data_IF_367152249846
#
_entry.id   IF_367152249846
#
_cell.length_a   1.000
_cell.length_b   1.000
_cell.length_c   1.000
_cell.angle_alpha   90.00
_cell.angle_beta   90.00
_cell.angle_gamma   90.00
#
_symmetry.space_group_name_H-M   'P 1'
#
loop_
_entity.id
_entity.type
_entity.pdbx_description
1 polymer ?
#
# COMPACT_ATOMS: atom_id res chain seq x y z
N UNK A 1 23.89 -10.56 -9.97
CA UNK A 1 22.83 -9.46 -9.48
C UNK A 1 21.67 -10.31 -10.19
N UNK A 2 21.84 -11.16 -11.62
CA UNK A 2 20.98 -11.64 -12.65
C UNK A 2 20.43 -13.06 -12.22
N UNK A 3 21.25 -13.97 -11.47
CA UNK A 3 21.11 -15.38 -10.84
C UNK A 3 20.05 -14.95 -9.66
N UNK A 4 20.14 -14.06 -9.01
CA UNK A 4 19.56 -13.98 -8.14
C UNK A 4 18.04 -13.77 -8.41
N UNK A 5 17.64 -12.26 -9.08
CA UNK A 5 16.37 -12.17 -9.88
C UNK A 5 15.89 -13.49 -9.93
N UNK A 6 16.63 -14.30 -10.98
CA UNK A 6 16.35 -15.36 -11.72
C UNK A 6 15.50 -16.48 -10.63
N UNK A 7 15.97 -16.76 -9.44
CA UNK A 7 16.12 -16.83 -8.42
C UNK A 7 14.85 -16.62 -7.71
N UNK A 8 14.47 -15.14 -7.38
CA UNK A 8 13.37 -14.30 -6.84
C UNK A 8 12.21 -14.58 -7.94
N UNK A 9 12.57 -14.87 -8.97
CA UNK A 9 10.83 -14.91 -10.27
C UNK A 9 10.59 -16.23 -9.72
N UNK A 10 11.55 -17.40 -9.72
CA UNK A 10 11.16 -18.74 -9.64
C UNK A 10 10.92 -18.70 -8.52
N UNK A 11 11.20 -18.35 -7.35
CA UNK A 11 10.89 -18.43 -5.75
C UNK A 11 9.23 -18.00 -5.86
N UNK A 12 8.54 -16.44 -6.63
CA UNK A 12 7.57 -15.93 -6.75
C UNK A 12 6.77 -16.78 -7.71
N UNK A 13 7.02 -16.81 -8.62
CA UNK A 13 6.23 -17.68 -9.81
C UNK A 13 5.95 -18.77 -9.65
N UNK A 14 7.16 -19.95 -9.34
CA UNK A 14 6.64 -21.05 -9.09
C UNK A 14 6.37 -21.86 -7.47
N UNK A 15 6.96 -21.35 -6.81
CA UNK A 15 7.03 -21.88 -5.27
C UNK A 15 5.59 -21.37 -5.01
N UNK A 16 5.33 -19.69 -4.89
CA UNK A 16 4.27 -19.09 -3.89
C UNK A 16 2.71 -19.34 -5.26
N UNK A 17 3.58 -19.39 -6.41
CA UNK A 17 2.28 -19.15 -7.56
C UNK A 17 1.36 -19.67 -7.19
N UNK A 18 0.21 -18.61 -7.10
CA UNK A 18 -1.75 -18.56 -6.67
C UNK A 18 -1.71 -18.26 -8.31
N UNK A 19 -2.80 -19.39 -8.59
CA UNK A 19 -3.28 -18.84 -9.88
C UNK A 19 -5.05 -18.02 -9.62
N UNK A 20 -4.60 -16.86 -9.05
CA UNK A 20 -5.62 -16.19 -8.96
C UNK A 20 -6.72 -15.60 -10.40
N UNK A 21 -6.35 -15.73 -11.96
CA UNK A 21 -7.23 -15.82 -12.33
C UNK A 21 -8.44 -16.77 -12.46
N UNK A 22 -8.00 -18.19 -11.94
CA UNK A 22 -8.90 -19.55 -11.70
C UNK A 22 -9.87 -19.05 -10.16
N UNK A 23 -8.89 -19.01 -9.17
CA UNK A 23 -9.81 -18.81 -7.97
C UNK A 23 -10.57 -17.60 -7.70
N UNK A 24 -10.33 -16.51 -7.74
CA UNK A 24 -10.90 -15.36 -7.95
C UNK A 24 -10.32 -14.44 -6.48
N UNK A 25 -11.35 -13.55 -6.66
CA UNK A 25 -11.22 -12.56 -5.21
C UNK A 25 -12.18 -13.71 -4.14
N UNK A 26 -11.60 -13.15 -2.77
CA UNK A 26 -12.97 -13.92 -2.09
C UNK A 26 -12.40 -15.68 -1.66
N UNK A 27 -11.59 -15.77 -2.44
CA UNK A 27 -11.12 -16.73 -1.93
C UNK A 27 -10.15 -16.81 -0.93
N UNK A 28 -9.90 -17.92 0.06
CA UNK A 28 -9.46 -17.81 1.41
C UNK A 28 -7.97 -17.72 0.69
N UNK A 29 -7.43 -16.86 0.57
CA UNK A 29 -5.97 -16.73 -0.05
C UNK A 29 -4.66 -16.30 1.66
N UNK A 30 -3.41 -16.11 1.48
CA UNK A 30 -2.90 -15.84 2.81
C UNK A 30 -3.02 -14.53 2.98
N UNK A 31 -3.27 -14.56 4.71
CA UNK A 31 -3.80 -13.56 5.23
C UNK A 31 -2.33 -12.36 5.53
N UNK A 32 -1.13 -13.15 5.55
CA UNK A 32 -0.01 -12.58 5.72
C UNK A 32 1.06 -12.75 4.89
N UNK A 33 2.11 -11.55 4.79
CA UNK A 33 3.57 -12.00 3.93
C UNK A 33 4.26 -13.26 4.36
N UNK A 34 4.26 -13.40 5.38
CA UNK A 34 4.86 -14.91 5.70
C UNK A 34 4.05 -16.28 5.51
N UNK A 35 2.68 -15.98 5.41
CA UNK A 35 2.13 -17.49 4.79
C UNK A 35 2.49 -17.70 3.49
N UNK A 36 2.71 -16.26 2.76
CA UNK A 36 2.89 -16.52 1.50
C UNK A 36 3.95 -16.87 1.22
N UNK A 37 5.29 -16.72 1.85
CA UNK A 37 6.33 -16.90 2.09
C UNK A 37 6.56 -18.47 2.26
N UNK A 38 6.01 -18.81 2.97
CA UNK A 38 5.81 -20.21 3.56
C UNK A 38 5.31 -21.69 2.87
N UNK A 39 4.69 -21.08 1.77
CA UNK A 39 3.89 -21.53 0.64
C UNK A 39 3.28 -22.59 0.83
N UNK A 40 2.73 -22.93 2.05
CA UNK A 40 2.17 -23.74 2.64
C UNK A 40 0.22 -23.94 2.36
N UNK A 41 0.06 -22.58 1.95
CA UNK A 41 -1.30 -22.06 2.06
C UNK A 41 -1.83 -23.26 1.21
N UNK A 42 -3.43 -23.03 1.18
CA UNK A 42 -4.28 -23.90 0.41
C UNK A 42 -4.07 -23.47 -1.22
N UNK A 43 -4.18 -22.31 -1.04
CA UNK A 43 -4.26 -21.49 -2.52
C UNK A 43 -3.17 -21.85 -3.74
N UNK A 44 -1.83 -21.99 -2.78
CA UNK A 44 -0.50 -22.68 -3.03
C UNK A 44 -0.88 -23.92 -3.89
N UNK A 45 -1.13 -25.09 -3.07
CA UNK A 45 -1.25 -26.44 -3.26
C UNK A 45 -2.86 -26.08 -4.39
N UNK A 46 -3.51 -25.34 -4.95
CA UNK A 46 -5.27 -25.84 -5.28
C UNK A 46 -4.19 -26.60 -6.97
N UNK A 47 -5.04 -27.40 -7.62
CA UNK A 47 -4.73 -28.33 -9.01
C UNK A 47 -4.25 -26.99 -9.69
N UNK A 48 -5.15 -26.05 -9.69
CA UNK A 48 -5.13 -24.65 -10.81
C UNK A 48 -3.75 -23.82 -10.17
N UNK A 49 -3.54 -23.58 -9.33
CA UNK A 49 -2.27 -22.91 -8.76
C UNK A 49 -0.97 -23.93 -9.61
N UNK A 50 -1.12 -25.34 -9.04
CA UNK A 50 -0.39 -26.18 -9.16
C UNK A 50 -0.06 -26.45 -10.57
N UNK A 51 -0.83 -26.58 -11.46
CA UNK A 51 -1.11 -26.74 -13.20
C UNK A 51 -0.15 -25.03 -13.83
N UNK A 52 0.05 -23.86 -13.28
CA UNK A 52 0.32 -22.57 -13.17
C UNK A 52 1.69 -22.52 -12.99
N UNK A 53 1.65 -22.73 -11.85
CA UNK A 53 3.12 -23.11 -10.91
C UNK A 53 4.04 -23.97 -12.01
N UNK A 54 3.88 -24.92 -12.98
CA UNK A 54 4.08 -26.13 -13.58
C UNK A 54 4.64 -25.34 -14.81
N UNK A 55 3.64 -24.64 -15.58
CA UNK A 55 3.78 -23.73 -16.76
C UNK A 55 5.04 -22.49 -16.71
N UNK A 56 5.16 -22.50 -15.53
CA UNK A 56 6.11 -20.98 -15.08
C UNK A 56 7.30 -21.49 -14.88
N UNK A 57 7.35 -22.74 -14.38
CA UNK A 57 8.84 -23.53 -14.64
C UNK A 57 9.06 -24.10 -15.63
N UNK A 58 8.21 -24.36 -16.76
CA UNK A 58 8.80 -24.62 -18.23
C UNK A 58 9.27 -23.64 -19.00
N UNK A 59 8.52 -22.36 -18.95
CA UNK A 59 8.96 -21.08 -19.43
C UNK A 59 10.06 -20.71 -18.82
N UNK A 60 10.39 -20.75 -17.57
CA UNK A 60 11.90 -19.78 -17.14
C UNK A 60 12.72 -21.33 -17.69
N UNK A 61 12.57 -22.28 -17.67
CA UNK A 61 13.80 -23.74 -18.37
C UNK A 61 14.17 -22.78 -19.29
N UNK A 62 12.56 -22.71 -20.47
CA UNK A 62 12.86 -22.52 -21.73
C UNK A 62 13.89 -21.12 -22.02
N UNK A 63 13.60 -19.77 -20.83
CA UNK A 63 14.49 -19.17 -21.31
C UNK A 63 15.85 -19.18 -20.38
N UNK A 64 16.21 -20.37 -19.78
CA UNK A 64 17.37 -20.45 -19.28
C UNK A 64 18.03 -21.33 -20.65
N UNK A 65 17.37 -22.43 -21.02
CA UNK A 65 17.87 -23.28 -22.03
C UNK A 65 18.59 -21.85 -23.23
N UNK A 66 17.49 -20.75 -23.79
CA UNK A 66 17.71 -20.09 -24.57
C UNK A 66 18.94 -18.89 -24.60
N UNK A 67 19.48 -18.48 -22.98
CA UNK A 67 20.27 -17.73 -22.49
C UNK A 67 21.84 -18.68 -22.69
N UNK A 68 21.57 -19.93 -22.51
CA UNK A 68 23.01 -20.79 -22.56
C UNK A 68 23.50 -21.23 -24.08
N UNK A 69 22.25 -20.87 -25.08
CA UNK A 69 22.29 -20.56 -26.72
C UNK A 69 22.66 -19.27 -27.16
N UNK A 70 22.76 -18.20 -26.08
CA UNK A 70 23.48 -17.23 -26.89
C UNK A 70 22.34 -16.64 -27.27
N UNK A 71 21.72 -17.29 -27.31
CA UNK A 71 19.81 -16.83 -28.45
C UNK A 71 19.22 -15.32 -27.72
N UNK A 72 19.44 -15.00 -26.49
CA UNK A 72 18.84 -13.72 -25.74
C UNK A 72 19.59 -12.98 -24.59
N UNK A 73 19.23 -11.83 -24.81
CA UNK A 73 20.16 -11.03 -23.65
C UNK A 73 18.88 -11.17 -22.28
N UNK A 74 19.52 -11.63 -21.18
CA UNK A 74 19.06 -12.16 -19.37
C UNK A 74 18.12 -10.73 -19.22
N UNK A 75 18.32 -9.83 -19.22
CA UNK A 75 17.45 -9.04 -18.49
C UNK A 75 16.16 -8.95 -19.20
N UNK A 76 16.27 -8.58 -20.36
CA UNK A 76 14.93 -8.53 -21.95
C UNK A 76 14.37 -9.98 -21.53
N UNK A 77 14.72 -11.28 -21.42
CA UNK A 77 14.25 -12.25 -20.81
C UNK A 77 13.39 -12.00 -19.44
N UNK A 78 14.07 -12.03 -18.64
CA UNK A 78 13.31 -11.84 -17.13
C UNK A 78 12.18 -10.82 -17.25
N UNK A 79 12.83 -9.61 -17.92
CA UNK A 79 11.36 -8.64 -17.98
C UNK A 79 10.29 -9.32 -18.80
N UNK A 80 10.03 -9.67 -19.58
CA UNK A 80 9.42 -11.03 -20.02
C UNK A 80 8.32 -11.50 -20.00
N UNK A 81 9.27 -12.68 -18.69
CA UNK A 81 8.40 -13.82 -18.59
C UNK A 81 8.09 -12.71 -17.01
N UNK A 82 8.58 -11.89 -16.93
CA UNK A 82 8.12 -11.00 -15.22
C UNK A 82 6.49 -10.92 -15.83
N UNK A 83 6.13 -9.97 -16.74
CA UNK A 83 5.36 -9.36 -17.18
C UNK A 83 4.78 -10.76 -17.33
N UNK A 84 4.44 -11.73 -18.18
CA UNK A 84 3.23 -12.81 -18.36
C UNK A 84 3.44 -12.87 -16.76
N UNK A 85 4.23 -13.11 -15.96
CA UNK A 85 3.67 -14.16 -14.46
C UNK A 85 2.75 -12.98 -13.90
N UNK A 86 2.55 -11.79 -14.20
CA UNK A 86 1.90 -11.02 -13.19
C UNK A 86 0.31 -10.83 -14.65
N UNK A 87 0.32 -11.99 -15.24
CA UNK A 87 -0.79 -11.63 -15.83
C UNK A 87 -1.08 -10.95 -16.79
N UNK A 88 -0.17 -10.34 -17.50
CA UNK A 88 0.00 -9.10 -18.36
C UNK A 88 0.14 -10.21 -19.96
N UNK A 89 0.04 -9.62 -21.17
CA UNK A 89 -0.11 -9.51 -22.40
C UNK A 89 1.44 -9.56 -22.91
N UNK A 90 2.14 -10.86 -23.55
CA UNK A 90 3.44 -10.49 -24.73
C UNK A 90 2.79 -9.29 -25.24
N UNK A 91 3.83 -7.98 -24.92
CA UNK A 91 3.94 -7.21 -26.31
C UNK A 91 2.54 -5.90 -25.88
N UNK A 92 2.27 -6.12 -25.15
CA UNK A 92 1.28 -5.10 -24.27
C UNK A 92 2.19 -3.79 -24.08
N UNK A 93 1.61 -2.63 -23.70
CA UNK A 93 2.18 -1.40 -23.85
C UNK A 93 3.16 -1.02 -22.58
N UNK A 94 2.74 -1.77 -21.71
CA UNK A 94 3.42 -2.23 -20.45
C UNK A 94 4.88 -2.73 -20.72
N UNK A 95 5.01 -3.56 -21.32
CA UNK A 95 5.87 -4.37 -22.42
C UNK A 95 7.19 -3.55 -22.60
N UNK A 96 6.62 -2.53 -23.38
CA UNK A 96 8.01 -1.62 -24.02
C UNK A 96 8.13 -0.70 -23.09
N UNK A 97 7.71 -0.52 -22.05
CA UNK A 97 8.09 0.86 -21.13
C UNK A 97 8.90 -0.02 -19.78
N UNK A 98 8.50 -1.11 -19.43
CA UNK A 98 9.07 -1.87 -18.64
C UNK A 98 10.44 -1.94 -18.61
N UNK A 99 11.62 -1.48 -17.47
CA UNK A 99 13.19 -1.48 -17.83
C UNK A 99 13.32 -2.31 -16.57
N UNK A 100 14.67 -3.39 -16.97
CA UNK A 100 14.85 -3.92 -16.07
C UNK A 100 15.12 -3.28 -14.47
N UNK A 101 15.36 -2.04 -14.65
CA UNK A 101 15.52 -1.67 -12.73
C UNK A 101 14.24 -1.67 -11.94
N UNK A 102 13.06 -1.48 -12.91
CA UNK A 102 11.95 -1.64 -12.55
C UNK A 102 11.27 -3.11 -12.04
N UNK A 103 11.78 -4.55 -13.10
CA UNK A 103 11.25 -5.28 -12.96
C UNK A 103 12.53 -6.08 -11.29
N UNK A 104 13.44 -5.39 -11.32
CA UNK A 104 14.62 -5.79 -10.12
C UNK A 104 13.68 -5.28 -8.94
N UNK A 105 13.42 -3.99 -9.01
CA UNK A 105 13.16 -3.59 -7.60
C UNK A 105 11.80 -4.09 -7.31
N UNK A 106 10.96 -4.64 -8.03
CA UNK A 106 9.76 -5.21 -7.69
C UNK A 106 9.57 -6.56 -7.21
N UNK A 107 10.60 -7.56 -8.31
CA UNK A 107 11.11 -8.98 -7.76
C UNK A 107 11.84 -8.49 -5.93
N UNK A 108 12.64 -7.93 -6.00
CA UNK A 108 13.06 -7.31 -4.38
C UNK A 108 11.98 -7.42 -2.96
N UNK A 109 10.66 -6.13 -3.86
CA UNK A 109 9.88 -6.11 -3.09
C UNK A 109 8.85 -7.01 -2.94
N UNK A 110 8.82 -8.02 -3.66
CA UNK A 110 8.38 -9.86 -3.53
C UNK A 110 6.45 -9.32 -4.37
N UNK A 111 6.81 -8.38 -5.49
CA UNK A 111 5.50 -7.72 -6.11
C UNK A 111 4.93 -8.65 -7.18
N UNK A 112 5.81 -9.81 -7.63
CA UNK A 112 4.92 -10.83 -8.36
C UNK A 112 3.89 -11.13 -8.15
N UNK A 113 3.17 -11.45 -6.76
CA UNK A 113 1.94 -11.98 -6.70
C UNK A 113 0.88 -10.98 -5.95
N UNK A 114 1.13 -9.66 -5.51
CA UNK A 114 0.63 -8.68 -5.32
C UNK A 114 -0.13 -7.99 -7.20
N UNK A 115 1.29 -7.79 -7.11
CA UNK A 115 0.42 -7.24 -9.14
C UNK A 115 -0.58 -8.45 -10.06
N UNK A 116 0.05 -9.39 -9.74
CA UNK A 116 -0.47 -10.63 -10.22
C UNK A 116 -2.23 -10.43 -10.21
N UNK A 117 -2.39 -10.46 -8.71
CA UNK A 117 -3.54 -10.55 -7.85
C UNK A 117 -4.28 -9.20 -8.51
N UNK A 118 -3.92 -8.13 -8.42
CA UNK A 118 -4.21 -6.56 -8.79
C UNK A 118 -4.89 -7.02 -10.19
N UNK A 119 -3.92 -7.67 -11.34
CA UNK A 119 -4.23 -7.99 -13.09
C UNK A 119 -4.73 -8.49 -13.00
N UNK A 120 -5.64 -9.83 -11.95
CA UNK A 120 -6.35 -10.83 -12.55
C UNK A 120 -7.31 -10.80 -11.81
N UNK A 121 -7.34 -10.24 -10.82
CA UNK A 121 -8.56 -10.41 -9.54
C UNK A 121 -9.57 -8.97 -10.43
N UNK A 122 -10.91 -9.39 -10.45
CA UNK A 122 -12.24 -8.25 -10.45
C UNK A 122 -13.07 -8.01 -9.67
N UNK A 123 -13.41 -7.15 -9.06
CA UNK A 123 -14.78 -6.83 -8.25
C UNK A 123 -15.31 -6.29 -8.82
N UNK A 124 -16.80 -6.21 -9.47
CA UNK A 124 -17.58 -5.96 -10.18
C UNK A 124 -18.24 -4.58 -9.01
N UNK A 125 -18.52 -5.06 -7.68
CA UNK A 125 -19.10 -3.88 -6.98
C UNK A 125 -18.22 -3.80 -5.57
N UNK A 126 -19.05 -3.11 -5.21
CA UNK A 126 -18.27 -2.49 -3.78
C UNK A 126 -18.89 -3.65 -2.30
N UNK A 127 -18.18 -3.16 -1.04
CA UNK A 127 -18.32 -4.35 -0.28
C UNK A 127 -20.25 -4.63 0.25
N UNK A 128 -20.67 -2.87 0.04
CA UNK A 128 -22.13 -3.01 0.02
C UNK A 128 -23.65 -2.78 -1.11
N UNK A 129 -22.40 -3.47 -2.19
CA UNK A 129 -22.93 -3.61 -3.35
C UNK A 129 -23.14 -2.95 -4.63
N UNK A 130 -22.69 -1.44 -4.17
CA UNK A 130 -22.51 -1.14 -5.58
C UNK A 130 -22.08 -1.07 -6.22
N UNK A 131 -22.27 -0.68 -7.56
CA UNK A 131 -21.58 -1.20 -8.92
C UNK A 131 -19.81 -0.34 -8.65
N UNK A 132 -19.38 -1.05 -9.59
CA UNK A 132 -17.38 -0.88 -9.67
C UNK A 132 -17.73 -0.02 -10.86
N UNK A 133 -16.67 1.07 -11.42
CA UNK A 133 -16.59 1.58 -12.53
C UNK A 133 -15.51 0.56 -12.90
N UNK A 134 -15.40 -0.76 -13.84
CA UNK A 134 -14.27 -1.77 -13.84
C UNK A 134 -13.32 -1.27 -15.06
N UNK A 135 -13.85 -0.79 -16.09
CA UNK A 135 -13.30 -0.03 -16.98
C UNK A 135 -11.90 1.38 -16.39
N UNK A 136 -12.22 2.06 -15.91
CA UNK A 136 -11.77 3.06 -15.22
C UNK A 136 -10.78 2.66 -14.07
N UNK A 137 -11.25 1.57 -13.44
CA UNK A 137 -10.44 0.68 -11.95
C UNK A 137 -9.00 -0.26 -12.82
N UNK A 138 -9.68 -0.96 -13.71
CA UNK A 138 -8.62 -1.52 -14.67
C UNK A 138 -7.66 -0.67 -15.21
N UNK A 139 -8.09 0.66 -15.47
CA UNK A 139 -6.56 1.81 -16.33
C UNK A 139 -6.55 2.22 -15.17
N UNK A 140 -6.72 1.99 -13.83
CA UNK A 140 -5.55 2.28 -12.58
C UNK A 140 -4.68 1.19 -12.29
N UNK A 141 -5.09 0.51 -12.00
CA UNK A 141 -4.37 -1.33 -12.05
C UNK A 141 -3.44 -1.19 -13.21
N UNK A 142 -3.18 -1.03 -14.22
CA UNK A 142 -2.28 -1.27 -15.48
C UNK A 142 -1.30 0.37 -15.48
N UNK A 143 -2.11 1.34 -15.18
CA UNK A 143 -1.23 2.85 -15.00
C UNK A 143 -0.49 2.95 -13.14
N UNK A 144 -0.87 1.96 -12.65
CA UNK A 144 0.08 1.47 -11.55
C UNK A 144 1.19 0.57 -11.69
N UNK A 145 0.57 -0.95 -12.27
CA UNK A 145 1.83 -1.46 -12.84
C UNK A 145 2.94 -1.18 -13.50
N UNK A 146 2.34 -0.23 -14.88
CA UNK A 146 3.20 0.19 -15.71
C UNK A 146 4.05 1.11 -14.51
N UNK A 147 3.63 1.89 -14.14
CA UNK A 147 4.63 3.05 -12.99
C UNK A 147 5.53 2.36 -12.57
N UNK A 148 5.46 0.64 -11.67
CA UNK A 148 6.16 0.07 -10.61
C UNK A 148 7.43 -0.59 -11.92
N UNK A 149 7.13 -0.85 -12.57
CA UNK A 149 7.91 -1.52 -13.79
C UNK A 149 8.87 -0.48 -14.60
N UNK A 150 8.60 0.59 -14.71
CA UNK A 150 9.24 1.36 -15.37
C UNK A 150 10.33 2.14 -15.00
N UNK A 151 10.28 2.18 -13.68
CA UNK A 151 11.96 2.60 -12.76
C UNK A 151 11.77 2.03 -11.07
N UNK A 152 12.98 2.27 -10.28
CA UNK A 152 13.01 2.13 -9.22
C UNK A 152 11.89 2.76 -7.89
N UNK A 153 12.15 4.09 -9.01
CA UNK A 153 11.22 4.99 -8.10
C UNK A 153 9.69 5.40 -8.87
N UNK A 154 9.36 4.73 -9.82
CA UNK A 154 8.18 4.79 -10.48
C UNK A 154 7.07 5.05 -10.07
N UNK A 155 6.87 4.15 -9.73
CA UNK A 155 5.51 4.07 -8.46
C UNK A 155 5.44 5.15 -7.69
N UNK A 156 6.43 5.94 -6.93
CA UNK A 156 6.59 6.62 -5.72
C UNK A 156 6.09 8.42 -6.80
N UNK A 157 6.69 8.35 -8.26
CA UNK A 157 6.49 9.72 -8.90
C UNK A 157 5.59 9.93 -9.31
N UNK A 158 4.77 8.61 -9.97
CA UNK A 158 3.46 8.61 -10.75
C UNK A 158 2.37 8.81 -9.58
N UNK A 159 2.53 8.31 -8.29
CA UNK A 159 1.21 9.00 -7.38
C UNK A 159 1.36 10.20 -6.95
N UNK A 160 2.47 10.75 -7.13
CA UNK A 160 2.16 12.57 -6.32
C UNK A 160 2.63 13.38 -7.33
N UNK A 161 2.70 12.71 -9.42
CA UNK A 161 2.39 13.94 -10.08
C UNK A 161 1.57 13.55 -11.03
N UNK A 162 0.43 12.72 -10.71
CA UNK A 162 -1.01 12.70 -11.48
C UNK A 162 -1.73 13.80 -11.04
N UNK A 163 -2.75 14.27 -12.09
CA UNK A 163 -3.24 15.51 -11.76
C UNK A 163 -4.29 15.34 -10.24
N UNK A 164 -4.75 14.27 -10.50
CA UNK A 164 -5.47 14.24 -9.33
C UNK A 164 -4.79 13.69 -8.02
N UNK A 165 -3.63 13.30 -7.70
CA UNK A 165 -2.50 13.40 -6.55
C UNK A 165 -2.21 14.84 -5.85
N UNK A 166 -1.85 15.74 -7.21
CA UNK A 166 -1.85 17.22 -6.97
C UNK A 166 -2.88 17.96 -6.12
N UNK A 167 -4.24 17.79 -7.24
CA UNK A 167 -5.18 18.01 -6.53
C UNK A 167 -5.66 17.41 -5.25
N UNK A 168 -5.30 16.40 -4.60
CA UNK A 168 -5.48 15.85 -3.49
C UNK A 168 -4.46 16.75 -2.24
N UNK A 169 -3.48 17.07 -3.00
CA UNK A 169 -1.60 17.86 -1.88
C UNK A 169 -2.18 18.85 -1.78
N UNK A 170 -3.14 19.97 -2.93
CA UNK A 170 -3.40 20.79 -2.79
C UNK A 170 -3.91 22.23 -1.22
N UNK A 171 -2.88 23.30 -0.77
CA UNK A 171 -3.04 24.10 -0.20
C UNK A 171 -2.13 23.70 0.97
N UNK A 172 -0.79 22.75 0.47
CA UNK A 172 0.17 22.68 1.01
C UNK A 172 1.32 23.54 0.56
N UNK A 173 1.83 24.13 1.03
CA UNK A 173 3.53 24.80 0.67
C UNK A 173 4.40 23.67 0.32
N UNK A 174 5.16 24.27 -0.67
CA UNK A 174 6.28 23.08 -1.10
C UNK A 174 7.22 22.75 -0.09
N UNK A 175 7.08 23.52 1.25
CA UNK A 175 7.93 22.82 2.26
C UNK A 175 7.35 21.84 2.63
N UNK A 176 6.13 21.92 3.16
CA UNK A 176 5.35 20.87 3.43
C UNK A 176 4.93 19.90 2.96
N UNK A 177 4.90 19.60 1.19
CA UNK A 177 5.05 18.45 0.12
C UNK A 177 6.41 17.90 0.19
N UNK A 178 7.41 18.63 0.23
CA UNK A 178 8.98 18.16 0.26
C UNK A 178 8.94 16.65 1.52
N UNK A 179 7.78 17.71 2.52
CA UNK A 179 7.86 16.89 3.77
C UNK A 179 7.15 15.50 3.92
N UNK A 180 6.40 15.62 3.44
CA UNK A 180 5.06 14.79 3.34
C UNK A 180 5.26 13.81 2.20
N UNK A 181 6.25 13.88 1.40
CA UNK A 181 7.05 13.05 0.33
C UNK A 181 7.96 12.45 1.02
N UNK A 182 8.86 13.26 1.41
CA UNK A 182 9.93 12.47 2.68
C UNK A 182 9.51 11.23 3.67
N UNK A 183 10.20 10.31 3.40
CA UNK A 183 9.91 9.20 4.29
C UNK A 183 10.76 9.37 5.81
N UNK A 184 9.77 9.54 6.83
CA UNK A 184 10.39 9.64 8.30
C UNK A 184 10.65 8.18 8.55
N UNK A 185 12.02 8.00 9.43
CA UNK A 185 11.92 6.89 10.55
C UNK A 185 12.21 7.54 11.90
N UNK A 186 12.16 6.39 12.72
CA UNK A 186 12.33 6.82 14.29
C UNK A 186 12.76 5.66 14.43
N UNK A 187 13.65 5.36 15.75
CA UNK A 187 14.27 4.40 16.85
C UNK A 187 13.29 4.36 17.73
N UNK A 188 13.11 4.17 18.66
CA UNK A 188 11.88 3.70 20.06
C UNK A 188 12.79 2.92 20.94
N UNK A 189 12.51 2.74 22.03
CA UNK A 189 12.61 2.01 23.35
C UNK A 189 12.50 0.25 22.73
N UNK A 190 13.19 -0.55 23.30
CA UNK A 190 13.22 -1.72 23.04
C UNK A 190 13.49 -2.21 21.80
N UNK A 191 14.12 -1.11 20.84
CA UNK A 191 14.75 -1.17 19.38
C UNK A 191 13.67 -1.61 18.53
N UNK A 192 12.42 -1.25 18.77
CA UNK A 192 11.08 -0.58 18.54
C UNK A 192 11.31 0.19 16.64
N UNK A 193 10.70 0.05 15.74
CA UNK A 193 11.53 1.12 14.36
C UNK A 193 10.23 1.22 13.91
N UNK A 194 9.74 2.53 13.45
CA UNK A 194 8.37 3.07 12.98
C UNK A 194 8.98 3.86 11.36
N UNK A 195 8.46 3.80 10.59
CA UNK A 195 9.14 4.08 9.30
C UNK A 195 7.76 4.19 8.13
N UNK A 196 8.20 5.24 7.57
CA UNK A 196 7.28 5.11 6.22
C UNK A 196 6.85 4.55 5.01
N UNK A 197 7.77 3.67 4.91
CA UNK A 197 8.62 2.99 4.11
C UNK A 197 9.70 4.13 3.30
N UNK A 198 10.90 3.77 1.80
CA UNK A 198 11.03 4.17 0.78
C UNK A 198 12.40 3.32 0.60
N UNK A 199 12.75 3.41 -0.71
CA UNK A 199 12.94 4.23 -1.70
C UNK A 199 12.12 3.24 -3.22
N UNK A 200 10.88 3.80 -3.09
CA UNK A 200 10.02 3.18 -4.48
C UNK A 200 9.18 3.18 -3.77
N UNK A 201 8.32 2.89 -2.51
CA UNK A 201 7.40 2.86 -1.30
C UNK A 201 6.36 1.45 -2.08
N UNK A 202 6.91 0.69 -2.68
CA UNK A 202 6.97 -0.89 -2.86
C UNK A 202 6.02 -1.73 -1.65
N UNK A 203 6.63 -1.48 -0.47
CA UNK A 203 6.54 -1.78 0.81
C UNK A 203 4.67 -1.61 0.99
N UNK A 204 3.90 -0.64 0.79
CA UNK A 204 2.64 -0.51 0.74
C UNK A 204 2.05 -1.48 0.15
N UNK A 205 2.47 -2.11 -0.65
CA UNK A 205 1.21 -3.52 -1.42
C UNK A 205 1.39 -4.57 -0.16
N UNK A 206 2.58 -4.60 0.86
CA UNK A 206 2.16 -5.56 1.55
C UNK A 206 1.23 -5.04 3.05
N UNK A 207 1.03 -4.13 3.02
CA UNK A 207 0.45 -2.85 4.60
C UNK A 207 -0.80 -3.68 4.67
N UNK A 208 -1.76 -4.08 4.34
CA UNK A 208 -2.97 -4.22 4.15
C UNK A 208 -2.66 -5.71 4.74
N UNK A 209 -1.68 -6.23 4.57
CA UNK A 209 -1.25 -7.79 4.97
C UNK A 209 -0.57 -7.76 6.62
N UNK A 210 -1.06 -6.55 7.40
CA UNK A 210 -1.14 -6.29 8.27
C UNK A 210 -2.65 -5.77 8.95
N UNK A 211 -2.38 -6.71 10.35
CA UNK A 211 -4.03 -6.38 10.49
C UNK A 211 -5.46 -6.82 10.18
N UNK A 212 -5.97 -7.10 11.18
CA UNK A 212 -7.26 -7.82 10.83
C UNK A 212 -8.64 -7.44 10.37
N UNK A 213 -9.67 -7.63 9.69
CA UNK A 213 -9.41 -9.13 9.11
C UNK A 213 -8.68 -8.62 7.55
N UNK A 214 -7.53 -9.09 7.40
CA UNK A 214 -6.76 -8.62 6.52
C UNK A 214 -6.95 -9.24 4.57
N UNK A 215 -7.96 -8.03 4.14
CA UNK A 215 -8.42 -7.59 3.18
C UNK A 215 -7.53 -7.66 2.41
N UNK A 216 -6.06 -7.89 2.10
CA UNK A 216 -5.42 -7.26 1.11
C UNK A 216 -5.92 -7.43 -0.39
N UNK A 217 -4.51 -7.45 -1.28
CA UNK A 217 -4.64 -7.34 -2.88
C UNK A 217 -5.25 -8.57 -3.40
N UNK A 218 -5.64 -9.52 -2.74
CA UNK A 218 -6.31 -11.00 -3.37
C UNK A 218 -7.55 -11.37 -2.93
N UNK A 219 -7.80 -10.45 -1.81
CA UNK A 219 -9.74 -10.39 -1.34
C UNK A 219 -9.94 -9.71 -1.19
N UNK A 220 -10.21 -8.44 -1.44
CA UNK A 220 -10.63 -7.27 -1.69
C UNK A 220 -9.64 -5.93 -2.53
N UNK A 221 -9.57 -6.77 -3.62
CA UNK A 221 -8.88 -5.92 -4.58
C UNK A 221 -8.34 -4.46 -4.87
N UNK A 222 -9.56 -3.91 -4.42
CA UNK A 222 -10.17 -2.58 -4.28
C UNK A 222 -9.45 -1.88 -3.29
N UNK A 223 -9.26 -2.67 -1.86
CA UNK A 223 -9.55 -1.77 -0.41
C UNK A 223 -7.81 -1.28 -0.52
N UNK A 224 -6.96 -2.00 -1.42
CA UNK A 224 -5.43 -1.39 -1.34
C UNK A 224 -5.67 -0.34 -2.22
N UNK A 225 -6.35 -0.40 -3.18
CA UNK A 225 -5.90 0.65 -4.16
C UNK A 225 -5.85 1.99 -3.70
N UNK A 226 -6.55 2.74 -2.50
CA UNK A 226 -6.49 4.04 -2.43
C UNK A 226 -5.09 3.92 -1.67
N UNK A 227 -4.50 3.19 -0.74
CA UNK A 227 -2.99 3.08 -0.27
C UNK A 227 -2.34 3.41 -1.29
N UNK A 228 -2.40 2.59 -2.53
CA UNK A 228 -1.33 2.54 -3.83
C UNK A 228 -1.04 3.70 -4.41
N UNK A 229 -2.84 4.46 -4.39
CA UNK A 229 -2.84 5.26 -5.77
C UNK A 229 -3.19 6.88 -5.10
N UNK A 230 -3.53 7.06 -3.84
CA UNK A 230 -3.54 8.01 -3.41
C UNK A 230 -2.44 8.93 -2.58
N UNK A 231 -2.09 10.13 -4.04
CA UNK A 231 -0.99 10.95 -3.17
C UNK A 231 -1.35 11.25 -1.78
N UNK A 232 -2.20 11.49 -1.05
CA UNK A 232 -2.47 11.72 0.40
C UNK A 232 -2.67 10.75 1.15
N UNK A 233 -2.09 9.54 0.87
CA UNK A 233 -2.05 8.23 2.06
C UNK A 233 -1.12 7.45 1.95
N UNK A 234 -0.54 7.22 3.36
CA UNK A 234 0.68 6.90 3.80
C UNK A 234 0.29 5.45 4.81
N UNK A 235 1.45 4.82 5.13
CA UNK A 235 0.93 4.17 6.23
C UNK A 235 2.57 4.20 6.97
N UNK A 236 2.36 4.33 8.30
CA UNK A 236 3.53 4.14 9.44
C UNK A 236 3.82 2.83 9.71
N UNK A 237 4.58 1.75 9.45
CA UNK A 237 5.08 0.83 9.30
C UNK A 237 6.18 0.63 11.07
N UNK A 238 5.56 -0.52 11.86
CA UNK A 238 6.02 -0.78 12.93
C UNK A 238 7.13 -2.03 12.73
N UNK A 239 8.44 -1.92 12.84
CA UNK A 239 9.37 -2.99 12.66
C UNK A 239 9.87 -3.38 14.29
N UNK A 240 9.79 -4.58 14.52
CA UNK A 240 10.54 -4.93 15.89
C UNK A 240 11.77 -5.81 15.68
N UNK A 241 12.92 -5.97 16.41
CA UNK A 241 13.91 -6.50 16.23
C UNK A 241 14.36 -8.27 16.52
N UNK A 242 12.60 -8.82 17.31
CA UNK A 242 12.62 -9.84 17.45
C UNK A 242 12.41 -10.49 16.01
N UNK A 243 11.37 -9.93 14.93
CA UNK A 243 10.91 -10.30 13.90
C UNK A 243 11.36 -9.10 12.43
N UNK A 244 12.76 -10.23 12.25
CA UNK A 244 13.17 -9.36 10.95
C UNK A 244 12.19 -9.60 9.79
N UNK A 245 11.21 -10.02 9.57
CA UNK A 245 11.22 -10.59 8.04
C UNK A 245 10.56 -9.55 7.73
N UNK A 246 9.52 -8.51 8.24
CA UNK A 246 8.97 -7.60 7.83
C UNK A 246 8.44 -7.11 8.82
N UNK A 247 7.89 -5.55 8.74
CA UNK A 247 7.19 -5.18 9.39
C UNK A 247 5.91 -5.12 10.74
N UNK A 248 5.67 -5.93 11.67
CA UNK A 248 5.01 -6.53 12.71
C UNK A 248 3.60 -5.98 12.94
N UNK A 249 3.89 -4.69 12.88
CA UNK A 249 2.28 -3.72 12.90
C UNK A 249 2.29 -2.29 12.30
N UNK A 250 1.34 -1.52 11.67
CA UNK A 250 0.71 -0.45 10.97
C UNK A 250 0.39 -0.10 11.40
N UNK A 251 0.29 1.56 11.12
CA UNK A 251 -1.03 2.48 11.24
C UNK A 251 -1.16 3.60 9.77
N UNK A 252 -2.81 3.34 9.60
CA UNK A 252 -2.54 3.88 8.17
C UNK A 252 -2.36 6.19 8.38
N UNK A 253 -1.78 6.62 7.60
CA UNK A 253 -1.68 7.66 7.75
C UNK A 253 -2.00 8.68 6.41
N UNK A 254 -3.07 9.35 6.38
CA UNK A 254 -3.52 10.34 5.60
C UNK A 254 -3.48 11.47 5.90
N UNK A 255 -3.26 12.54 4.75
CA UNK A 255 -3.38 14.00 4.35
C UNK A 255 -4.76 14.27 4.38
N UNK A 256 -5.35 14.92 5.44
CA UNK A 256 -7.17 15.54 4.92
C UNK A 256 -6.75 16.85 4.96
N UNK A 257 -8.11 17.34 4.63
CA UNK A 257 -8.57 19.04 5.10
C UNK A 257 -10.06 19.45 5.72
N UNK A 258 -9.74 19.39 6.99
CA UNK A 258 -10.89 20.24 7.56
C UNK A 258 -11.72 21.32 6.92
N UNK A 259 -12.88 21.49 7.00
CA UNK A 259 -13.95 22.33 6.11
C UNK A 259 -14.11 23.28 7.60
N UNK A 260 -14.34 22.83 8.72
CA UNK A 260 -14.61 23.54 10.00
C UNK A 260 -16.27 23.63 10.53
N UNK A 261 -16.71 23.95 11.04
CA UNK A 261 -18.16 23.66 11.61
C UNK A 261 -18.85 24.60 10.53
N UNK A 262 -18.63 25.78 9.89
CA UNK A 262 -18.84 27.16 9.92
C UNK A 262 -18.94 27.33 8.35
N UNK A 263 -17.84 26.73 7.65
CA UNK A 263 -18.59 26.63 6.26
C UNK A 263 -17.73 28.04 5.41
N UNK A 264 -16.68 28.96 6.59
CA UNK A 264 -16.63 30.25 6.29
C UNK A 264 -14.97 30.45 5.89
N UNK A 265 -13.91 29.40 6.15
CA UNK A 265 -12.60 29.72 6.14
C UNK A 265 -12.00 28.56 4.99
N UNK A 266 -11.22 28.68 4.56
CA UNK A 266 -10.70 27.51 3.48
C UNK A 266 -10.34 26.46 4.31
N UNK A 267 -10.37 25.25 3.60
CA UNK A 267 -10.43 24.09 4.38
C UNK A 267 -8.90 23.81 4.67
N UNK A 268 -8.79 23.57 5.72
CA UNK A 268 -7.22 23.29 6.49
C UNK A 268 -6.68 22.00 6.86
N UNK A 269 -5.00 21.75 6.58
CA UNK A 269 -4.87 20.42 6.50
C UNK A 269 -4.97 19.50 7.71
N UNK A 270 -4.96 18.32 7.88
CA UNK A 270 -5.08 17.20 8.92
C UNK A 270 -3.76 16.57 8.51
N UNK A 271 -3.17 15.87 9.79
CA UNK A 271 -2.16 15.17 9.66
C UNK A 271 -3.33 13.77 10.27
N UNK A 272 -3.68 12.81 9.49
CA UNK A 272 -4.82 11.95 10.28
C UNK A 272 -4.48 10.39 10.30
N UNK A 273 -4.22 9.74 12.10
CA UNK A 273 -3.67 8.66 11.97
C UNK A 273 -5.30 8.22 12.48
N UNK A 274 -5.07 6.78 11.96
CA UNK A 274 -6.05 5.78 12.18
C UNK A 274 -5.12 4.67 13.45
N UNK A 275 -6.06 3.79 13.54
CA UNK A 275 -5.82 2.68 14.80
C UNK A 275 -4.43 1.74 14.41
N UNK A 276 -3.47 1.88 15.20
CA UNK A 276 -2.10 0.63 15.31
C UNK A 276 -3.00 -0.69 14.99
N UNK A 277 -2.28 -1.21 14.60
CA UNK A 277 -3.16 -2.53 13.86
C UNK A 277 -1.42 -3.98 13.82
N UNK A 278 -1.96 -4.67 14.74
CA UNK A 278 -0.89 -5.98 14.93
C UNK A 278 -0.66 -6.46 13.37
N UNK A 279 0.54 -7.87 13.03
CA UNK A 279 0.40 -8.77 11.75
C UNK A 279 -0.24 -9.71 13.30
N UNK A 280 -0.95 -10.22 13.07
CA UNK A 280 -1.52 -11.52 13.75
C UNK A 280 -0.35 -12.79 13.96
N UNK A 281 0.63 -13.00 12.75
CA UNK A 281 1.09 -13.95 12.39
C UNK A 281 2.62 -13.61 13.07
N UNK A 282 2.98 -12.17 13.88
CA UNK A 282 4.07 -11.71 14.05
C UNK A 282 3.77 -12.32 15.68
N UNK A 283 4.57 -13.05 16.49
CA UNK A 283 4.39 -13.21 17.95
C UNK A 283 5.03 -12.27 18.41
N UNK A 284 4.85 -11.26 18.50
CA UNK A 284 5.34 -9.94 19.20
C UNK A 284 4.64 -9.37 20.32
N UNK A 285 5.11 -8.74 21.42
CA UNK A 285 4.51 -7.83 21.94
C UNK A 285 3.88 -6.60 21.45
N UNK A 286 2.59 -6.38 21.34
CA UNK A 286 2.47 -4.87 20.91
C UNK A 286 2.64 -3.53 21.89
N UNK A 287 3.44 -3.93 23.30
CA UNK A 287 3.74 -3.04 24.11
C UNK A 287 4.17 -2.08 23.73
N UNK A 288 4.02 -0.70 24.01
CA UNK A 288 4.85 0.65 23.57
C UNK A 288 4.40 1.02 22.05
N UNK A 289 3.45 -0.20 21.08
CA UNK A 289 3.52 0.51 19.58
C UNK A 289 2.76 1.55 19.75
N UNK A 290 1.60 2.27 20.22
CA UNK A 290 0.80 3.09 20.24
C UNK A 290 2.17 4.42 20.89
N UNK A 291 2.62 4.61 21.68
CA UNK A 291 3.80 5.64 21.90
C UNK A 291 4.80 5.85 20.98
N UNK A 292 4.85 4.85 20.31
CA UNK A 292 6.31 4.61 19.06
C UNK A 292 5.58 5.43 18.00
N UNK A 293 4.01 5.27 17.43
CA UNK A 293 3.43 5.67 16.32
C UNK A 293 3.32 6.95 16.68
N UNK A 294 2.53 7.62 17.98
CA UNK A 294 2.22 8.57 18.22
C UNK A 294 3.52 9.34 18.42
N UNK A 295 4.53 9.47 18.77
CA UNK A 295 5.67 10.19 18.54
C UNK A 295 6.29 10.13 17.05
N UNK A 296 5.89 8.93 16.44
CA UNK A 296 6.61 9.53 14.73
C UNK A 296 5.43 10.12 14.21
N UNK A 297 3.98 10.31 14.38
CA UNK A 297 3.22 11.27 14.05
C UNK A 297 3.14 12.88 14.43
N UNK A 298 3.57 12.78 15.80
CA UNK A 298 4.25 13.89 16.20
C UNK A 298 5.05 14.96 15.70
N UNK A 299 6.03 14.24 16.07
CA UNK A 299 7.23 14.78 15.12
C UNK A 299 7.02 15.17 13.62
N UNK A 300 6.52 14.37 12.89
CA UNK A 300 6.11 14.29 11.26
C UNK A 300 4.90 16.21 11.41
N UNK A 301 4.03 15.92 12.21
CA UNK A 301 3.01 17.06 12.51
C UNK A 301 3.98 18.83 12.83
N UNK A 302 4.82 18.38 13.73
CA UNK A 302 5.87 19.24 14.07
C UNK A 302 7.00 19.99 12.82
N UNK A 303 7.04 18.85 12.63
CA UNK A 303 7.71 19.23 11.20
C UNK A 303 7.63 20.19 9.81
N UNK A 304 5.65 19.53 9.82
CA UNK A 304 5.00 20.28 8.57
C UNK A 304 4.06 21.51 8.95
N UNK A 305 4.32 21.85 10.24
CA UNK A 305 3.12 22.38 11.50
C UNK A 305 1.68 22.42 10.78
N UNK A 306 1.91 21.00 10.51
CA UNK A 306 0.22 20.31 10.47
C UNK A 306 -0.82 19.62 11.72
N UNK A 307 -1.63 20.41 12.08
CA UNK A 307 -2.32 19.75 13.22
C UNK A 307 -2.50 18.15 12.77
N UNK A 308 -2.33 17.23 13.96
CA UNK A 308 -2.31 15.87 14.17
C UNK A 308 -3.77 15.36 14.60
N UNK A 309 -4.57 14.94 13.94
CA UNK A 309 -5.73 14.11 14.58
C UNK A 309 -5.96 12.95 14.71
N UNK A 310 -6.28 12.33 15.85
CA UNK A 310 -6.20 10.95 16.36
C UNK A 310 -7.53 10.75 16.60
N UNK A 311 -7.96 9.18 16.77
CA UNK A 311 -8.92 8.60 17.64
C UNK A 311 -9.11 9.33 19.31
N UNK A 312 -10.19 9.78 19.29
CA UNK A 312 -10.50 9.74 20.80
C UNK A 312 -9.82 9.13 21.84
N UNK A 313 -9.78 7.80 21.87
CA UNK A 313 -9.20 6.27 22.38
C UNK A 313 -7.58 6.44 22.49
N UNK A 314 -7.35 7.41 21.96
CA UNK A 314 -5.59 7.58 21.63
C UNK A 314 -5.71 9.08 22.76
N UNK A 315 -6.17 9.86 22.80
CA UNK A 315 -5.63 10.82 23.36
C UNK A 315 -5.29 11.12 24.67
N UNK A 316 -5.59 10.32 25.60
CA UNK A 316 -4.26 10.38 26.51
C UNK A 316 -3.23 9.77 26.30
N UNK A 317 -2.88 8.67 25.33
CA UNK A 317 -1.76 8.54 25.03
C UNK A 317 -0.56 9.64 24.35
N UNK A 318 -1.29 10.33 23.45
CA UNK A 318 -0.85 11.26 22.64
C UNK A 318 -0.84 12.41 23.92
N UNK A 319 -1.49 13.07 24.89
CA UNK A 319 -1.31 14.03 25.93
C UNK A 319 0.08 13.35 26.61
N UNK A 320 0.41 12.15 26.85
CA UNK A 320 1.76 11.88 27.60
C UNK A 320 3.09 11.63 26.48
N UNK A 321 2.57 11.55 25.40
CA UNK A 321 3.84 11.49 24.39
C UNK A 321 4.26 12.83 24.08
N UNK A 322 3.33 14.29 24.13
CA UNK A 322 3.31 15.33 24.25
C UNK A 322 3.68 16.36 25.39
N UNK A 323 3.17 15.78 26.78
CA UNK A 323 3.89 16.13 28.12
C UNK A 323 2.83 17.26 28.19
N UNK A 324 3.69 18.25 29.48
CA UNK A 324 2.30 18.74 30.21
C UNK A 324 2.01 20.62 29.63
N UNK A 325 3.02 21.00 28.21
CA UNK A 325 3.52 22.26 27.58
C UNK A 325 1.94 22.36 26.57
N UNK A 326 1.66 21.17 25.85
CA UNK A 326 1.12 21.08 24.28
C UNK A 326 -0.29 20.31 25.06
N UNK A 327 -1.19 21.34 24.50
CA UNK A 327 -2.91 20.61 24.70
C UNK A 327 -3.41 19.81 23.71
N UNK A 328 -3.95 19.07 23.93
CA UNK A 328 -5.13 17.73 23.17
C UNK A 328 -6.30 18.43 23.17
N UNK A 329 -6.91 18.78 21.87
CA UNK A 329 -8.47 18.94 22.22
C UNK A 329 -9.50 18.07 21.54
N UNK A 330 -10.34 17.59 22.07
CA UNK A 330 -11.63 17.35 21.58
C UNK A 330 -11.98 18.06 20.92
N UNK A 331 -11.99 17.64 19.24
CA UNK A 331 -12.74 18.60 17.78
C UNK A 331 -13.95 17.69 17.40
N UNK A 332 -14.99 17.97 16.73
CA UNK A 332 -16.12 17.51 15.92
C UNK A 332 -15.62 18.39 14.66
N UNK A 333 -15.34 17.55 13.12
CA UNK A 333 -14.64 18.08 11.83
C UNK A 333 -15.12 17.58 11.34
N UNK A 334 -15.53 17.99 10.26
CA UNK A 334 -16.05 17.41 8.30
C UNK A 334 -14.76 17.46 8.01
N UNK A 335 -14.51 16.30 6.91
CA UNK A 335 -13.57 16.22 5.81
C UNK A 335 -13.46 16.87 5.19
N UNK A 336 -12.97 17.06 4.06
CA UNK A 336 -13.02 17.23 2.35
C UNK A 336 -11.82 16.38 2.13
N UNK A 337 -12.80 15.19 1.74
CA UNK A 337 -12.30 14.33 0.59
C UNK A 337 -12.26 14.65 -0.81
N UNK A 338 -11.36 14.90 -1.17
CA UNK A 338 -10.62 15.29 -3.05
C UNK A 338 -10.52 13.72 -3.92
N UNK A 339 -11.04 14.29 -4.57
CA UNK A 339 -11.16 12.77 -5.81
C UNK A 339 -9.84 11.78 -5.59
N UNK A 340 -10.27 10.72 -5.50
CA UNK A 340 -9.48 9.59 -5.34
C UNK A 340 -8.75 9.11 -6.77
N UNK A 341 -7.32 8.84 -6.69
CA UNK A 341 -6.27 8.45 -7.66
C UNK A 341 -7.10 7.03 -8.32
N UNK A 342 -7.32 6.68 -7.12
CA UNK A 342 -7.84 4.66 -7.49
C UNK A 342 -9.45 4.78 -7.51
N UNK A 343 -9.94 5.94 -8.14
CA UNK A 343 -11.54 6.16 -8.68
C UNK A 343 -12.20 5.92 -6.72
N UNK A 344 -12.04 4.69 -6.08
CA UNK A 344 -12.57 4.59 -4.96
C UNK A 344 -11.73 5.01 -3.99
N UNK A 345 -12.34 4.90 -2.92
CA UNK A 345 -11.69 5.38 -0.70
C UNK A 345 -12.32 4.26 -0.44
N UNK A 346 -11.20 4.27 0.78
CA UNK A 346 -11.35 2.87 1.68
C UNK A 346 -11.18 3.15 3.07
N UNK A 347 -12.48 3.23 3.88
CA UNK A 347 -11.32 3.66 5.24
C UNK A 347 -13.08 3.50 6.08
N UNK A 348 -12.82 2.83 7.17
CA UNK A 348 -13.77 2.53 8.48
C UNK A 348 -14.13 3.87 9.43
N UNK A 349 -13.41 5.01 8.94
CA UNK A 349 -12.87 5.94 9.94
C UNK A 349 -13.70 7.23 9.27
N UNK A 350 -13.59 7.19 8.25
CA UNK A 350 -14.03 8.25 7.08
C UNK A 350 -15.23 8.06 6.72
N UNK A 351 -16.71 7.25 6.78
CA UNK A 351 -17.70 7.09 6.30
C UNK A 351 -17.77 6.00 6.87
N UNK A 352 -19.54 4.96 6.57
CA UNK A 352 -20.16 3.79 7.28
C UNK A 352 -20.14 2.92 5.76
N UNK A 353 -19.35 3.58 4.52
CA UNK A 353 -19.87 2.76 3.55
C UNK A 353 -18.67 1.52 3.06
N UNK A 354 -17.12 1.97 3.78
CA UNK A 354 -16.17 0.98 4.19
C UNK A 354 -15.25 1.28 2.66
N UNK A 355 -15.80 0.49 1.21
CA UNK A 355 -15.42 1.46 0.23
C UNK A 355 -16.36 1.89 -0.58
N UNK A 356 -16.10 2.71 -1.37
CA UNK A 356 -17.07 3.79 -2.29
C UNK A 356 -16.66 4.18 -3.71
N UNK A 357 -17.11 4.28 -4.45
CA UNK A 357 -16.41 5.50 -5.80
C UNK A 357 -16.67 6.97 -5.33
N UNK A 358 -15.51 7.62 -5.52
CA UNK A 358 -14.90 8.92 -4.72
C UNK A 358 -14.14 9.55 -6.33
N UNK A 359 -14.74 9.95 -7.52
CA UNK A 359 -14.55 11.02 -8.33
C UNK A 359 -14.84 12.06 -7.76
N UNK A 360 -15.39 13.04 -7.16
CA UNK A 360 -16.05 14.08 -6.60
C UNK A 360 -15.15 14.60 -5.23
N UNK A 361 -14.96 16.31 -5.27
CA UNK A 361 -15.06 16.58 -3.91
C UNK A 361 -16.45 16.23 -2.88
N UNK A 362 -16.43 15.03 -1.69
CA UNK A 362 -16.88 14.91 -0.88
C UNK A 362 -16.85 15.37 0.78
N UNK A 363 -17.88 15.74 1.18
CA UNK A 363 -17.67 16.06 3.09
C UNK A 363 -18.11 14.92 3.63
N UNK A 364 -17.48 14.57 5.27
CA UNK A 364 -17.48 13.86 5.39
C UNK A 364 -18.52 13.70 6.13
N UNK A 365 -19.94 13.40 7.10
CA UNK A 365 -20.10 13.62 8.23
C UNK A 365 -19.41 13.94 9.32
N UNK A 366 -19.38 15.39 10.50
CA UNK A 366 -19.07 15.62 11.32
C UNK A 366 -18.48 13.71 12.40
N UNK A 367 -16.78 14.38 12.15
CA UNK A 367 -15.97 13.03 13.27
C UNK A 367 -15.48 13.94 14.58
N UNK A 368 -16.04 12.60 15.59
CA UNK A 368 -15.10 13.53 16.56
C UNK A 368 -13.88 13.03 17.15
N UNK A 369 -12.75 13.43 17.34
CA UNK A 369 -11.50 13.42 17.16
C UNK A 369 -10.55 13.96 18.18
N UNK A 370 -9.78 13.61 18.93
CA UNK A 370 -8.10 14.76 19.40
C UNK A 370 -7.46 14.91 18.44
N UNK A 371 -7.32 16.13 18.57
CA UNK A 371 -6.82 17.15 17.94
C UNK A 371 -5.53 17.52 18.36
N UNK A 372 -4.21 17.51 18.04
CA UNK A 372 -2.75 18.14 18.33
C UNK A 372 -2.66 19.65 17.35
N UNK A 373 -2.01 20.80 17.58
CA UNK A 373 -1.73 21.68 16.85
C UNK A 373 -0.31 22.04 17.32
N UNK A 374 0.40 21.66 16.26
CA UNK A 374 2.01 22.13 16.64
C UNK A 374 2.60 23.86 17.02
#
# INVERSE_FOLDING_TARGET
>A
MNAQALAQLAMQAVRMGIDYKTLGVGWHHPSSRTAYRSCKHRSTSSPASRKRAAASRARILDVISSLEAGAMEIQSALIEVFIQEIGLQKGSSISKTATWSGVLAALDAELLLPLRALNECRMTQTMCGAPLPEDDLNGVVLSLTESVLKSSSGFSEWRYSTPKGKEQLRGLSDHQLNLWQEATQQEHPNKLRTHEDAHGELGFFWATKIGGPSHGFDYESQCILPLLANARHKVILVSDAAWTQHPVGRAHWRLLWSVGSCGKKAPEPRLWLETVNADFEAPVSCEGWETAVLTHAVSKADAMGVPLSVELLLADALQSVLGALRDVEEVSERMLLRPSNAIVEASDYLSSAHDWVQDEDEITLPIVRALYTP
#
